data_IF_034288477698
#
_entry.id   IF_034288477698
#
_cell.length_a   1.000
_cell.length_b   1.000
_cell.length_c   1.000
_cell.angle_alpha   90.00
_cell.angle_beta   90.00
_cell.angle_gamma   90.00
#
_symmetry.space_group_name_H-M   'P 1'
#
loop_
_entity.id
_entity.type
_entity.pdbx_description
1 polymer ?
#
# COMPACT_ATOMS: atom_id res chain seq x y z
N UNK A 1 30.20 46.92 -27.13
CA UNK A 1 28.93 46.56 -27.67
C UNK A 1 28.14 46.95 -26.33
N UNK A 2 27.01 47.33 -26.71
CA UNK A 2 26.17 48.30 -25.79
C UNK A 2 24.99 47.35 -26.30
N UNK A 3 24.84 46.16 -26.21
CA UNK A 3 23.83 45.87 -27.24
C UNK A 3 23.31 44.86 -25.91
N UNK A 4 21.60 45.20 -25.50
CA UNK A 4 20.96 44.54 -24.51
C UNK A 4 20.54 43.34 -25.05
N UNK A 5 21.06 41.97 -24.73
CA UNK A 5 20.28 40.81 -25.19
C UNK A 5 18.48 40.63 -24.45
N UNK A 6 17.49 40.60 -24.47
CA UNK A 6 16.74 39.86 -23.77
C UNK A 6 16.44 38.59 -24.08
N UNK A 7 16.82 37.87 -22.80
CA UNK A 7 16.52 36.33 -23.03
C UNK A 7 15.06 35.82 -22.87
N UNK A 8 14.62 34.71 -22.89
CA UNK A 8 13.21 34.70 -22.77
C UNK A 8 12.41 34.58 -21.08
N UNK A 9 11.70 34.90 -21.23
CA UNK A 9 11.05 34.82 -19.49
C UNK A 9 10.93 33.70 -19.24
N UNK A 10 11.64 33.12 -18.39
CA UNK A 10 11.26 31.87 -17.88
C UNK A 10 10.41 31.94 -16.78
N UNK A 11 9.05 31.08 -17.16
CA UNK A 11 8.60 30.92 -15.38
C UNK A 11 8.23 29.17 -15.11
N UNK A 12 8.65 29.31 -13.94
CA UNK A 12 8.69 28.02 -13.34
C UNK A 12 7.72 28.25 -11.81
N UNK A 13 7.22 27.21 -11.52
CA UNK A 13 6.36 26.82 -10.77
C UNK A 13 7.38 25.91 -9.77
N UNK A 14 7.23 26.32 -8.73
CA UNK A 14 7.72 25.05 -7.78
C UNK A 14 6.63 24.51 -7.21
N UNK A 15 6.88 22.96 -7.06
CA UNK A 15 5.95 21.97 -6.92
C UNK A 15 6.35 22.07 -5.51
N UNK A 16 4.78 22.21 -4.43
CA UNK A 16 4.03 22.21 -3.09
C UNK A 16 4.07 20.97 -2.91
N UNK A 17 5.02 20.50 -1.73
CA UNK A 17 5.17 19.14 -0.91
C UNK A 17 3.15 18.60 -0.43
N UNK A 18 3.05 17.60 -0.49
CA UNK A 18 1.64 17.17 0.05
C UNK A 18 1.76 17.59 1.30
N UNK A 19 2.42 17.60 1.96
CA UNK A 19 2.76 18.27 3.68
C UNK A 19 4.41 18.37 3.93
N UNK A 20 4.81 18.66 4.95
CA UNK A 20 5.65 18.53 5.25
C UNK A 20 6.16 17.19 5.90
N UNK A 21 7.55 16.83 5.07
CA UNK A 21 8.15 15.10 5.06
C UNK A 21 7.69 14.01 4.28
N UNK A 22 6.66 14.99 3.29
CA UNK A 22 6.86 14.02 2.13
C UNK A 22 7.76 13.72 1.27
N UNK A 23 7.68 12.42 0.78
CA UNK A 23 8.78 12.07 0.32
C UNK A 23 8.58 11.02 -0.98
N UNK A 24 9.56 10.38 -1.57
CA UNK A 24 9.56 9.89 -2.90
C UNK A 24 8.46 10.25 -3.86
N UNK A 25 7.80 9.26 -5.20
CA UNK A 25 7.14 9.97 -6.39
C UNK A 25 6.22 10.05 -5.87
N UNK A 26 5.01 10.05 -5.02
CA UNK A 26 3.69 11.03 -4.92
C UNK A 26 4.16 11.82 -3.78
N UNK A 27 5.18 12.00 -3.64
CA UNK A 27 5.18 13.58 -2.61
C UNK A 27 4.48 15.17 -3.03
N UNK A 28 4.28 15.20 -4.07
CA UNK A 28 3.73 16.12 -4.77
C UNK A 28 2.30 16.05 -5.03
N UNK A 29 1.59 15.22 -4.25
CA UNK A 29 -0.36 15.03 -4.38
C UNK A 29 -0.57 16.52 -4.28
N UNK A 30 -1.51 16.69 -4.63
CA UNK A 30 -2.37 18.15 -4.44
C UNK A 30 -2.99 17.56 -3.36
N UNK A 31 -4.33 16.70 -3.22
CA UNK A 31 -4.85 16.56 -2.21
C UNK A 31 -5.80 17.92 -2.13
N UNK A 32 -7.28 17.76 -1.30
CA UNK A 32 -8.04 19.05 -1.26
C UNK A 32 -7.51 20.23 -1.11
N UNK A 33 -6.12 20.59 -1.43
CA UNK A 33 -5.89 21.99 -1.44
C UNK A 33 -6.94 23.10 -2.31
N UNK A 34 -7.33 24.10 -1.68
CA UNK A 34 -7.87 25.33 -2.75
C UNK A 34 -9.67 24.71 -2.86
N UNK A 35 -9.68 23.80 -2.45
CA UNK A 35 -11.57 23.02 -1.84
C UNK A 35 -12.11 23.60 -0.50
N UNK A 36 -13.14 22.44 -0.36
CA UNK A 36 -13.55 22.81 0.85
C UNK A 36 -12.91 21.97 1.66
N UNK A 37 -13.64 22.58 3.01
CA UNK A 37 -13.17 21.76 4.51
C UNK A 37 -14.41 20.51 4.82
N UNK A 38 -14.60 19.44 4.46
CA UNK A 38 -15.46 18.78 5.08
C UNK A 38 -15.33 18.09 6.61
N UNK A 39 -16.35 18.55 7.70
CA UNK A 39 -16.32 18.07 8.72
C UNK A 39 -16.77 16.21 9.61
N UNK A 40 -16.16 14.99 9.81
CA UNK A 40 -16.84 14.17 9.64
C UNK A 40 -17.46 14.35 11.74
N UNK A 41 -18.60 14.67 11.52
CA UNK A 41 -19.52 14.78 13.04
C UNK A 41 -20.03 13.18 13.57
N UNK A 42 -20.25 12.43 12.86
CA UNK A 42 -20.42 11.17 12.93
C UNK A 42 -19.74 9.90 12.85
N UNK A 43 -20.26 8.99 13.68
CA UNK A 43 -18.76 7.52 13.17
C UNK A 43 -20.03 6.27 12.13
N UNK A 44 -21.42 6.78 12.12
CA UNK A 44 -22.26 5.93 11.55
C UNK A 44 -21.65 5.74 10.10
N UNK A 45 -22.14 4.52 9.52
CA UNK A 45 -22.29 4.33 8.14
C UNK A 45 -23.65 3.95 7.23
N UNK A 46 -23.82 4.83 6.57
CA UNK A 46 -24.97 4.04 5.28
C UNK A 46 -24.70 4.17 4.57
N UNK A 47 -24.13 2.46 3.49
CA UNK A 47 -24.21 2.69 1.96
C UNK A 47 -25.55 3.40 0.95
N UNK A 48 -26.32 3.22 1.78
CA UNK A 48 -27.69 3.51 0.69
C UNK A 48 -28.21 4.74 1.06
N UNK A 49 -28.01 5.46 1.90
CA UNK A 49 -28.28 6.53 2.21
C UNK A 49 -27.33 7.47 3.32
N UNK A 50 -26.24 7.70 2.83
CA UNK A 50 -25.29 8.12 3.45
C UNK A 50 -25.67 9.76 3.86
N UNK A 51 -25.39 10.28 5.21
CA UNK A 51 -26.09 11.19 5.81
C UNK A 51 -25.20 12.08 6.04
N UNK A 52 -25.42 13.47 5.59
CA UNK A 52 -24.60 14.67 6.22
C UNK A 52 -23.72 14.28 7.43
N UNK A 53 -22.30 14.68 7.46
CA UNK A 53 -21.60 14.67 9.00
C UNK A 53 -21.11 13.24 8.64
N UNK A 54 -21.56 12.18 8.12
CA UNK A 54 -20.78 10.77 8.54
C UNK A 54 -19.43 10.68 7.08
N UNK A 55 -18.47 9.91 7.11
CA UNK A 55 -17.79 9.56 6.42
C UNK A 55 -17.23 9.34 5.01
N UNK A 56 -18.38 8.50 4.50
CA UNK A 56 -19.15 7.88 3.37
C UNK A 56 -19.84 9.32 2.59
N UNK A 57 -20.48 10.21 3.49
CA UNK A 57 -21.31 11.40 2.90
C UNK A 57 -20.21 12.61 1.85
N UNK A 58 -18.78 12.17 2.76
CA UNK A 58 -17.85 12.88 2.75
C UNK A 58 -17.05 12.62 1.60
N UNK A 59 -17.25 11.83 0.84
CA UNK A 59 -16.51 10.68 -0.03
C UNK A 59 -17.34 10.40 -0.83
N UNK A 60 -18.80 10.22 -1.06
CA UNK A 60 -19.80 9.90 -2.23
C UNK A 60 -20.54 10.92 -2.76
N UNK A 61 -20.62 11.98 -1.77
CA UNK A 61 -21.57 12.89 -1.72
C UNK A 61 -21.42 14.52 -2.13
N UNK A 62 -19.85 14.48 -2.01
CA UNK A 62 -19.24 15.49 -2.42
C UNK A 62 -18.65 15.60 -3.41
N UNK A 63 -18.59 16.38 -4.50
CA UNK A 63 -17.35 16.30 -5.70
C UNK A 63 -16.77 17.55 -5.47
N UNK A 64 -15.55 17.55 -6.42
CA UNK A 64 -14.33 18.16 -6.46
C UNK A 64 -13.19 17.95 -5.33
N UNK A 65 -12.27 19.60 -5.37
CA UNK A 65 -11.06 18.89 -4.23
C UNK A 65 -12.15 19.19 -2.41
N UNK A 66 -11.00 18.55 -1.83
CA UNK A 66 -11.87 18.66 -0.49
C UNK A 66 -10.78 18.17 0.61
N UNK A 67 -11.04 18.50 1.53
CA UNK A 67 -10.29 17.80 2.82
C UNK A 67 -11.36 17.30 4.24
N UNK A 68 -11.14 16.30 4.32
CA UNK A 68 -11.80 15.72 5.37
C UNK A 68 -10.87 15.75 6.34
N UNK A 69 -11.75 16.27 7.30
CA UNK A 69 -10.96 16.05 8.68
C UNK A 69 -12.15 15.84 9.68
N UNK A 70 -12.14 15.14 11.23
CA UNK A 70 -12.58 14.46 12.03
C UNK A 70 -12.82 15.16 12.90
N UNK A 71 -13.90 15.28 13.86
CA UNK A 71 -14.44 16.41 14.99
C UNK A 71 -14.82 15.02 15.86
N UNK A 72 -14.65 14.33 15.53
CA UNK A 72 -14.57 12.57 16.28
C UNK A 72 -13.96 11.72 16.24
N UNK A 73 -13.78 10.59 17.16
CA UNK A 73 -13.15 9.72 17.41
C UNK A 73 -13.44 8.27 17.33
N UNK A 74 -12.74 7.60 16.73
CA UNK A 74 -13.30 5.96 17.10
C UNK A 74 -13.66 5.25 15.90
N UNK A 75 -14.75 3.73 15.71
CA UNK A 75 -14.72 3.24 14.63
C UNK A 75 -15.89 3.22 13.98
N UNK A 76 -15.45 3.27 12.64
CA UNK A 76 -16.11 3.47 11.54
C UNK A 76 -16.73 2.44 10.96
N UNK A 77 -17.90 1.81 10.99
CA UNK A 77 -17.59 -0.12 10.78
C UNK A 77 -18.47 0.47 9.48
N UNK A 78 -17.45 -0.16 8.14
CA UNK A 78 -18.06 0.66 6.88
C UNK A 78 -19.27 -0.87 6.12
N UNK A 79 -20.55 -0.41 5.57
CA UNK A 79 -21.65 -1.38 5.56
C UNK A 79 -21.04 -1.44 3.87
N UNK A 80 -20.41 -1.00 3.50
CA UNK A 80 -19.78 -1.71 1.66
C UNK A 80 -18.49 -0.89 1.37
N UNK A 81 -17.56 -1.71 0.30
CA UNK A 81 -16.68 -0.78 0.01
C UNK A 81 -16.84 0.54 0.06
N UNK A 82 -15.74 1.39 0.48
CA UNK A 82 -15.70 2.92 -0.23
C UNK A 82 -14.73 3.11 -0.83
N UNK A 83 -14.69 3.61 -2.01
CA UNK A 83 -13.74 4.53 -2.63
C UNK A 83 -13.90 6.02 -3.21
N UNK A 84 -12.45 6.57 -3.29
CA UNK A 84 -12.90 7.94 -3.48
C UNK A 84 -12.35 7.91 -5.04
N UNK A 85 -13.56 8.32 -6.05
CA UNK A 85 -14.21 8.26 -7.12
C UNK A 85 -12.99 9.61 -7.56
N UNK A 86 -13.70 10.59 -6.79
CA UNK A 86 -13.19 11.97 -7.69
C UNK A 86 -11.10 12.41 -7.52
N UNK A 87 -10.97 13.06 -7.71
CA UNK A 87 -9.36 13.48 -7.58
C UNK A 87 -9.11 15.00 -6.39
N UNK A 88 -8.01 14.93 -6.32
CA UNK A 88 -7.86 16.29 -5.26
C UNK A 88 -8.45 15.55 -3.78
N UNK A 89 -8.36 14.59 -3.07
CA UNK A 89 -9.03 14.33 -2.10
C UNK A 89 -7.82 14.29 -0.55
N UNK A 90 -8.00 14.62 0.28
CA UNK A 90 -6.96 14.91 1.34
C UNK A 90 -7.82 14.34 2.94
N UNK A 91 -7.30 13.03 2.94
CA UNK A 91 -8.32 12.45 4.52
C UNK A 91 -7.24 12.72 5.41
N UNK A 92 -7.67 13.45 6.28
CA UNK A 92 -6.89 14.31 7.50
C UNK A 92 -7.10 13.65 8.94
N UNK A 93 -6.28 12.21 9.06
CA UNK A 93 -7.18 11.70 9.96
C UNK A 93 -6.19 11.95 11.32
N UNK A 94 -5.35 12.66 11.20
CA UNK A 94 -4.86 13.39 12.74
C UNK A 94 -5.24 14.40 13.04
N UNK A 95 -6.73 15.01 12.61
CA UNK A 95 -7.26 16.25 13.31
C UNK A 95 -8.42 14.94 14.13
N UNK A 96 -8.85 13.82 14.23
CA UNK A 96 -9.51 13.16 15.05
C UNK A 96 -8.89 13.38 16.54
N UNK A 97 -9.80 13.39 17.57
CA UNK A 97 -9.92 13.92 18.83
C UNK A 97 -9.71 12.16 19.07
N UNK A 98 -8.57 12.30 20.75
CA UNK A 98 -8.10 11.13 21.43
C UNK A 98 -7.19 10.02 20.78
N UNK A 99 -8.26 8.98 20.08
CA UNK A 99 -7.53 7.58 19.46
C UNK A 99 -7.76 7.50 18.25
N UNK A 100 -8.11 8.55 17.26
CA UNK A 100 -8.17 8.52 16.10
C UNK A 100 -9.16 7.80 15.51
N UNK A 101 -9.13 7.39 14.12
CA UNK A 101 -10.40 6.86 13.27
C UNK A 101 -9.65 5.62 12.71
N UNK A 102 -10.63 4.48 12.66
CA UNK A 102 -10.53 3.56 12.19
C UNK A 102 -11.28 2.87 11.73
N UNK A 103 -11.35 2.56 10.27
CA UNK A 103 -12.60 1.91 9.50
C UNK A 103 -12.32 0.35 9.73
N UNK A 104 -13.47 0.00 9.75
CA UNK A 104 -13.54 -1.74 9.88
C UNK A 104 -14.46 -2.50 8.91
N UNK A 105 -14.37 -4.07 8.60
CA UNK A 105 -15.04 -3.82 8.17
C UNK A 105 -15.14 -4.09 6.38
N UNK A 106 -15.07 -3.55 6.01
CA UNK A 106 -14.78 -3.32 4.01
C UNK A 106 -13.57 -2.64 3.98
N UNK A 107 -13.07 -2.71 2.87
CA UNK A 107 -12.12 -2.11 1.91
C UNK A 107 -12.14 -0.86 1.96
N UNK A 108 -11.21 0.56 1.59
CA UNK A 108 -10.88 1.42 1.22
C UNK A 108 -10.11 2.00 0.27
N UNK A 109 -10.85 2.41 -0.63
CA UNK A 109 -10.18 2.37 -2.00
C UNK A 109 -9.63 4.18 -2.03
N UNK A 110 -8.32 5.01 -1.98
CA UNK A 110 -7.70 6.04 -1.91
C UNK A 110 -8.53 7.01 -3.33
N UNK A 111 -7.77 8.58 -3.51
CA UNK A 111 -7.66 8.59 -4.75
C UNK A 111 -6.88 9.79 -5.66
N UNK A 112 -7.16 9.53 -6.96
CA UNK A 112 -6.51 10.19 -7.63
C UNK A 112 -5.82 11.65 -6.94
N UNK A 113 -4.67 12.05 -7.25
CA UNK A 113 -3.91 13.22 -6.39
C UNK A 113 -4.46 13.23 -4.91
N UNK A 114 -4.61 12.26 -4.41
CA UNK A 114 -5.19 11.93 -3.03
C UNK A 114 -3.89 11.61 -1.99
N UNK A 115 -4.61 12.82 -0.98
CA UNK A 115 -3.39 12.18 0.26
C UNK A 115 -4.34 11.92 1.10
N UNK A 116 -4.11 10.69 2.21
CA UNK A 116 -4.14 10.37 3.19
C UNK A 116 -3.48 10.03 4.21
N UNK A 117 -3.71 10.28 5.48
CA UNK A 117 -2.89 10.28 6.88
C UNK A 117 -3.49 10.04 7.93
N UNK A 118 -2.60 9.11 9.01
CA UNK A 118 -3.25 8.60 10.16
C UNK A 118 -4.68 8.46 10.46
N UNK A 119 -4.81 7.00 9.09
CA UNK A 119 -5.83 6.24 9.09
C UNK A 119 -5.49 4.42 9.79
N UNK A 120 -6.51 3.93 10.25
CA UNK A 120 -6.47 2.81 10.35
C UNK A 120 -7.48 2.06 9.56
N UNK A 121 -6.89 1.26 9.61
CA UNK A 121 -7.88 -0.53 9.19
C UNK A 121 -8.10 -1.34 9.33
N UNK A 122 -9.18 -1.86 9.63
CA UNK A 122 -9.14 -3.24 10.13
C UNK A 122 -10.07 -3.91 9.71
N UNK A 123 -10.02 -5.02 8.70
CA UNK A 123 -10.80 -5.84 8.02
C UNK A 123 -11.78 -6.63 8.26
N UNK A 124 -11.33 -7.54 9.42
CA UNK A 124 -11.83 -8.49 9.60
C UNK A 124 -11.69 -9.96 8.80
N UNK A 125 -12.48 -10.71 9.60
CA UNK A 125 -12.30 -11.85 8.92
C UNK A 125 -13.85 -11.99 7.92
N UNK A 126 -13.89 -13.29 6.81
CA UNK A 126 -14.78 -13.63 6.14
C UNK A 126 -15.94 -13.60 6.84
N UNK A 127 -15.49 -14.19 7.78
CA UNK A 127 -17.67 -14.50 8.88
C UNK A 127 -18.14 -13.22 9.88
N UNK A 128 -17.10 -12.24 9.23
CA UNK A 128 -17.70 -10.56 9.41
C UNK A 128 -18.72 -10.39 8.52
N UNK A 129 -18.66 -10.67 7.27
CA UNK A 129 -19.34 -10.55 5.75
C UNK A 129 -20.50 -11.21 5.76
N UNK A 130 -21.80 -10.37 5.57
CA UNK A 130 -22.99 -10.46 5.57
C UNK A 130 -23.73 -11.17 3.67
N UNK A 131 -22.24 -11.71 3.39
CA UNK A 131 -22.55 -12.00 1.86
C UNK A 131 -23.05 -11.27 0.85
N UNK A 132 -23.62 -9.59 1.14
CA UNK A 132 -24.39 -8.97 0.09
C UNK A 132 -23.17 -7.76 -0.76
N UNK A 133 -22.75 -8.16 -1.20
CA UNK A 133 -21.93 -7.50 -2.72
C UNK A 133 -20.31 -7.33 -2.76
N UNK A 134 -19.77 -8.34 -3.68
CA UNK A 134 -18.65 -8.83 -4.31
C UNK A 134 -17.99 -9.87 -3.56
N UNK A 135 -17.21 -10.16 -4.17
CA UNK A 135 -16.66 -11.61 -3.48
C UNK A 135 -15.33 -11.10 -2.35
N UNK A 136 -16.32 -11.62 -1.03
CA UNK A 136 -15.87 -11.15 0.05
C UNK A 136 -14.09 -11.53 0.27
N UNK A 137 -14.26 -13.06 -0.55
CA UNK A 137 -13.17 -13.73 -0.29
C UNK A 137 -11.71 -13.38 -0.79
N UNK A 138 -11.66 -11.92 -1.57
CA UNK A 138 -10.16 -11.31 -2.22
C UNK A 138 -10.07 -9.77 -1.84
N UNK A 139 -10.76 -9.93 -0.71
CA UNK A 139 -10.75 -8.56 -0.79
C UNK A 139 -9.27 -7.72 0.03
N UNK A 140 -8.53 -7.00 -0.55
CA UNK A 140 -7.82 -6.05 -0.20
C UNK A 140 -8.17 -5.15 0.50
N UNK A 141 -6.89 -4.88 2.10
CA UNK A 141 -7.48 -3.66 3.01
C UNK A 141 -8.06 -2.09 2.08
N UNK A 142 -6.73 -1.39 2.09
CA UNK A 142 -6.00 -0.19 1.59
C UNK A 142 -5.53 -0.24 0.28
N UNK A 143 -5.96 0.71 -0.14
CA UNK A 143 -5.48 0.66 -1.83
C UNK A 143 -5.22 1.52 -2.70
N UNK A 144 -4.29 1.78 -3.23
CA UNK A 144 -3.84 3.07 -4.20
C UNK A 144 -3.89 2.22 -5.81
N UNK A 145 -4.52 1.33 -6.40
CA UNK A 145 -4.37 0.33 -7.45
C UNK A 145 -5.28 1.42 -8.60
N UNK A 146 -4.57 1.91 -9.34
CA UNK A 146 -4.91 2.10 -10.35
C UNK A 146 -4.73 4.22 -10.17
N UNK A 147 -4.53 4.50 -8.90
CA UNK A 147 -3.73 5.97 -8.48
C UNK A 147 -2.93 6.41 -9.13
N UNK A 148 -2.88 7.60 -9.35
CA UNK A 148 -1.67 8.87 -9.79
C UNK A 148 -1.72 9.52 -9.37
N UNK A 149 -0.21 10.03 -8.71
CA UNK A 149 -0.12 11.30 -7.82
C UNK A 149 -0.65 10.86 -6.43
N UNK A 150 -0.35 9.47 -5.53
CA UNK A 150 -1.25 9.81 -4.39
C UNK A 150 0.21 9.37 -3.41
N UNK A 151 -0.19 9.51 -2.28
CA UNK A 151 0.44 9.55 -0.76
C UNK A 151 -0.26 9.01 0.53
N UNK A 152 0.22 7.88 0.61
CA UNK A 152 -0.24 7.42 2.45
C UNK A 152 0.83 7.28 2.81
N UNK A 153 0.40 8.21 4.23
CA UNK A 153 1.43 8.23 5.27
C UNK A 153 0.77 8.02 6.67
N UNK A 154 1.73 7.52 7.50
CA UNK A 154 1.28 7.08 9.40
C UNK A 154 -0.21 6.56 8.87
N UNK A 155 -0.53 5.86 8.35
CA UNK A 155 -1.43 4.93 8.86
C UNK A 155 -1.32 3.73 9.01
N UNK A 156 -2.27 2.46 9.69
CA UNK A 156 -2.08 0.96 9.68
C UNK A 156 -2.94 0.21 9.23
N UNK A 157 -2.76 -0.75 8.72
CA UNK A 157 -3.55 -2.05 8.10
C UNK A 157 -3.08 -2.98 8.45
N UNK A 158 -4.57 -3.60 8.78
CA UNK A 158 -4.61 -5.88 9.53
C UNK A 158 -5.42 -5.97 9.18
N UNK A 159 -5.71 -7.22 9.90
CA UNK A 159 -6.46 -7.92 9.93
C UNK A 159 -7.58 -8.01 8.56
N UNK A 160 -6.44 -7.92 7.33
CA UNK A 160 -7.01 -8.63 5.87
C UNK A 160 -7.17 -9.82 5.59
N UNK A 161 -8.21 -10.40 4.45
CA UNK A 161 -8.42 -11.87 4.47
C UNK A 161 -7.29 -11.90 2.92
N UNK A 162 -6.71 -10.55 2.42
CA UNK A 162 -6.10 -10.72 0.86
C UNK A 162 -4.97 -9.75 1.64
N UNK A 163 -4.46 -8.78 0.91
CA UNK A 163 -3.22 -8.07 0.88
C UNK A 163 -3.86 -7.30 1.65
N UNK A 164 -3.08 -6.26 3.12
CA UNK A 164 -3.33 -5.43 3.38
C UNK A 164 -3.71 -3.99 2.72
N UNK A 165 -1.91 -3.96 1.49
CA UNK A 165 -2.07 -2.79 0.64
C UNK A 165 -2.06 -3.31 -0.54
N UNK A 166 -2.74 -2.34 -1.44
CA UNK A 166 -2.51 -3.14 -3.55
C UNK A 166 -2.60 -1.47 -3.90
N UNK A 167 -1.25 -2.14 -4.89
CA UNK A 167 -1.32 -0.30 -5.80
C UNK A 167 -0.67 -0.85 -7.66
N UNK A 168 -1.77 -1.83 -7.58
CA UNK A 168 -1.74 -2.14 -9.22
C UNK A 168 -2.19 -1.47 -9.68
N UNK A 169 -1.18 -1.42 -11.07
CA UNK A 169 -1.44 0.01 -12.13
C UNK A 169 -1.50 1.34 -11.31
N UNK A 170 -0.70 1.91 -10.59
CA UNK A 170 -0.45 2.89 -9.97
C UNK A 170 0.56 3.88 -10.70
N UNK A 171 0.75 4.93 -10.61
CA UNK A 171 1.60 5.75 -10.85
C UNK A 171 2.15 6.55 -9.77
N UNK A 172 3.43 6.85 -9.75
CA UNK A 172 4.11 8.30 -8.89
C UNK A 172 3.23 8.20 -7.63
N UNK A 173 3.62 7.15 -7.01
CA UNK A 173 2.85 7.49 -5.68
C UNK A 173 4.05 6.84 -4.08
N UNK A 174 3.41 7.27 -3.25
CA UNK A 174 4.21 6.48 -2.14
C UNK A 174 3.32 6.19 -0.90
N UNK A 175 4.11 5.09 -0.75
CA UNK A 175 3.84 4.68 0.54
C UNK A 175 4.66 4.81 1.91
N UNK A 176 4.58 5.52 2.75
CA UNK A 176 5.30 6.12 3.60
C UNK A 176 5.06 5.99 5.68
N UNK A 177 5.41 5.35 5.95
CA UNK A 177 5.41 4.94 7.48
C UNK A 177 4.13 4.78 8.05
N UNK A 178 4.26 3.66 7.31
CA UNK A 178 2.33 2.53 7.58
C UNK A 178 3.08 1.18 8.28
N UNK A 179 1.94 1.24 8.86
CA UNK A 179 2.47 -0.12 9.68
C UNK A 179 0.99 -1.27 8.80
N UNK A 180 2.06 -2.43 8.40
CA UNK A 180 1.22 -3.05 7.71
C UNK A 180 1.41 -5.06 8.78
N UNK A 181 0.47 -4.91 8.93
CA UNK A 181 0.40 -6.29 10.55
C UNK A 181 -0.63 -7.01 10.34
N UNK A 182 -0.40 -8.17 10.48
CA UNK A 182 -1.51 -9.24 11.36
C UNK A 182 -2.43 -9.40 10.24
N UNK A 183 -1.94 -9.85 8.96
CA UNK A 183 -2.74 -10.37 8.01
C UNK A 183 -3.10 -11.39 8.10
N UNK A 184 -4.89 -11.75 7.98
CA UNK A 184 -5.38 -13.34 8.71
C UNK A 184 -5.07 -14.09 7.80
N UNK A 185 -4.56 -15.10 7.91
CA UNK A 185 -4.05 -16.20 6.97
C UNK A 185 -5.15 -17.12 7.09
N UNK A 186 -5.48 -17.89 8.34
CA UNK A 186 -7.02 -18.30 7.98
C UNK A 186 -8.64 -18.03 8.37
N UNK A 187 -8.69 -16.89 7.01
CA UNK A 187 -9.72 -16.13 7.67
C UNK A 187 -11.16 -16.59 6.14
N UNK A 188 -11.11 -16.89 5.49
CA UNK A 188 -12.01 -17.29 4.84
C UNK A 188 -11.51 -17.23 3.41
N UNK A 189 -10.26 -16.64 3.13
CA UNK A 189 -10.21 -15.94 2.03
C UNK A 189 -10.19 -17.13 0.96
N UNK A 190 -11.46 -17.15 -0.48
CA UNK A 190 -11.85 -17.94 -1.37
C UNK A 190 -12.83 -18.78 -0.37
N UNK A 191 -13.68 -18.65 0.00
CA UNK A 191 -14.80 -19.81 0.81
C UNK A 191 -15.16 -20.64 -0.12
N UNK A 192 -14.96 -21.01 -1.92
CA UNK A 192 -15.47 -21.87 -2.67
C UNK A 192 -14.22 -23.41 -1.98
N UNK A 193 -13.01 -22.95 -1.80
CA UNK A 193 -11.80 -24.04 -1.48
C UNK A 193 -12.25 -24.48 0.36
N UNK A 194 -12.81 -23.51 0.92
CA UNK A 194 -13.28 -23.73 2.45
C UNK A 194 -14.37 -25.25 2.39
N UNK A 195 -15.65 -24.53 1.35
CA UNK A 195 -16.45 -26.06 0.91
C UNK A 195 -16.10 -27.22 0.65
N UNK A 196 -14.44 -26.69 0.28
CA UNK A 196 -13.85 -27.96 -0.52
C UNK A 196 -12.74 -29.05 0.82
N UNK A 197 -12.84 -28.25 1.76
CA UNK A 197 -12.19 -28.55 3.09
C UNK A 197 -10.73 -28.26 2.81
N UNK A 198 -10.58 -27.64 1.98
CA UNK A 198 -8.94 -26.98 1.87
C UNK A 198 -9.10 -25.08 2.74
N UNK A 199 -8.27 -25.24 3.10
CA UNK A 199 -8.23 -24.14 4.03
C UNK A 199 -6.85 -22.95 2.90
N UNK A 200 -7.29 -21.76 2.46
CA UNK A 200 -6.16 -21.32 1.57
C UNK A 200 -5.83 -20.36 2.35
N UNK A 201 -4.10 -20.48 2.95
CA UNK A 201 -3.46 -19.42 3.30
C UNK A 201 -3.38 -18.21 2.75
N UNK A 202 -3.59 -17.26 2.99
CA UNK A 202 -3.86 -15.87 2.21
C UNK A 202 -3.45 -14.74 3.46
N UNK A 203 -2.81 -14.56 4.22
CA UNK A 203 -2.43 -13.30 5.36
C UNK A 203 -1.93 -12.70 4.40
N UNK A 204 -1.51 -12.12 3.60
CA UNK A 204 -0.69 -11.33 2.83
C UNK A 204 -0.61 -9.78 3.13
N UNK A 205 1.01 -8.89 3.41
CA UNK A 205 0.79 -7.12 3.45
C UNK A 205 1.04 -6.86 2.16
N UNK A 206 0.99 -6.86 1.23
CA UNK A 206 1.06 -5.96 0.03
C UNK A 206 1.41 -6.26 -1.38
N UNK A 207 0.34 -6.28 -2.44
CA UNK A 207 0.72 -6.34 -4.07
C UNK A 207 1.32 -4.87 -4.19
N UNK A 208 2.38 -4.53 -4.44
CA UNK A 208 3.26 -3.60 -5.35
C UNK A 208 3.50 -3.61 -6.70
N UNK A 209 2.39 -2.96 -7.60
CA UNK A 209 2.87 -2.59 -8.88
C UNK A 209 2.18 -1.14 -9.33
N UNK A 210 2.58 -1.31 -10.77
CA UNK A 210 2.59 0.40 -11.43
C UNK A 210 3.44 0.61 -11.92
N UNK A 211 3.39 2.18 -11.75
CA UNK A 211 5.29 2.80 -12.04
C UNK A 211 5.41 3.56 -11.32
N UNK A 212 6.59 4.33 -11.02
CA UNK A 212 6.91 4.83 -9.95
C UNK A 212 6.42 5.14 -8.59
N UNK A 213 6.50 4.06 -8.15
CA UNK A 213 6.13 3.67 -6.58
C UNK A 213 7.19 3.44 -5.61
N UNK A 214 7.54 4.69 -4.63
CA UNK A 214 8.22 4.59 -3.13
C UNK A 214 7.08 3.94 -2.30
N UNK A 215 7.98 3.29 -1.49
CA UNK A 215 8.04 2.18 -0.21
C UNK A 215 8.69 2.42 0.86
N UNK A 216 8.76 3.15 1.15
CA UNK A 216 9.67 3.41 2.53
C UNK A 216 8.95 3.86 4.01
N UNK A 217 10.28 3.53 4.50
CA UNK A 217 9.69 3.41 6.53
C UNK A 217 8.93 3.45 7.08
N UNK A 218 8.44 2.06 6.26
CA UNK A 218 6.95 1.17 6.74
C UNK A 218 7.82 -0.30 7.75
N UNK A 219 6.61 -0.72 8.44
CA UNK A 219 6.67 -1.87 9.18
C UNK A 219 5.79 -3.04 8.56
N UNK A 220 6.64 -3.69 8.19
CA UNK A 220 5.30 -5.03 7.96
C UNK A 220 5.60 -5.98 9.09
N UNK A 221 4.88 -6.18 9.89
CA UNK A 221 4.56 -7.08 10.42
C UNK A 221 3.88 -8.72 10.74
N UNK A 222 4.59 -9.30 11.14
CA UNK A 222 3.57 -10.79 11.13
C UNK A 222 2.95 -11.10 10.08
N UNK A 223 3.17 -10.77 9.10
CA UNK A 223 2.40 -11.65 7.73
C UNK A 223 2.91 -12.61 7.33
N UNK A 224 1.97 -13.71 6.85
CA UNK A 224 2.21 -14.67 6.13
C UNK A 224 3.30 -14.71 4.58
N UNK A 225 3.17 -13.69 3.84
CA UNK A 225 4.00 -13.38 2.44
C UNK A 225 3.83 -12.10 2.03
N UNK A 226 4.24 -12.05 1.15
CA UNK A 226 4.13 -10.73 -0.07
C UNK A 226 4.41 -9.47 1.28
N UNK A 227 5.24 -9.66 1.97
CA UNK A 227 6.07 -8.59 2.47
C UNK A 227 7.43 -7.81 1.40
N UNK A 228 7.16 -7.82 0.70
CA UNK A 228 6.62 -7.10 -0.36
C UNK A 228 6.07 -8.35 -1.48
N UNK A 229 5.14 -8.13 -2.52
CA UNK A 229 4.88 -8.94 -3.51
C UNK A 229 5.23 -8.05 -4.85
N UNK A 230 5.96 -8.11 -5.68
CA UNK A 230 5.73 -6.78 -6.95
C UNK A 230 5.19 -7.64 -8.26
N UNK A 231 4.21 -6.88 -8.55
CA UNK A 231 3.31 -7.55 -9.44
C UNK A 231 3.49 -6.08 -10.44
N UNK A 232 4.63 -6.38 -11.26
CA UNK A 232 4.83 -4.89 -12.24
C UNK A 232 4.31 -5.01 -13.42
N UNK A 233 3.00 -5.66 -13.51
CA UNK A 233 2.89 -5.76 -14.89
C UNK A 233 3.62 -5.84 -16.15
N UNK A 234 4.75 -6.34 -16.74
CA UNK A 234 5.25 -6.59 -17.76
C UNK A 234 4.79 -7.25 -18.68
N UNK A 235 3.66 -7.75 -18.33
CA UNK A 235 3.06 -8.60 -19.73
C UNK A 235 2.30 -7.74 -20.57
N UNK A 236 1.70 -6.08 -20.40
CA UNK A 236 0.95 -5.91 -21.28
C UNK A 236 1.42 -4.73 -21.99
N UNK A 237 2.95 -4.63 -21.90
CA UNK A 237 3.43 -3.83 -23.28
C UNK A 237 3.70 -2.40 -22.61
N UNK A 238 2.83 -1.71 -21.11
CA UNK A 238 2.53 -0.87 -20.19
C UNK A 238 4.06 -1.53 -19.79
N UNK A 239 4.77 -0.32 -20.00
CA UNK A 239 6.12 -0.27 -19.25
C UNK A 239 5.79 0.01 -17.82
N UNK A 240 5.74 -0.71 -16.87
CA UNK A 240 5.59 -0.61 -15.55
C UNK A 240 6.35 -1.37 -15.00
N UNK A 241 7.00 -1.03 -13.16
CA UNK A 241 7.68 -1.14 -12.15
C UNK A 241 9.12 -0.84 -12.06
N UNK A 242 9.18 0.58 -11.76
CA UNK A 242 10.07 1.64 -11.45
C UNK A 242 9.52 1.26 -9.45
N UNK A 243 10.62 1.10 -8.58
CA UNK A 243 10.05 0.40 -7.49
C UNK A 243 11.21 0.97 -6.63
N UNK A 244 11.26 1.80 -5.32
CA UNK A 244 11.55 1.94 -4.53
C UNK A 244 11.30 1.45 -3.58
N UNK A 245 11.93 0.39 -2.80
CA UNK A 245 11.79 -0.10 -1.57
C UNK A 245 12.95 0.03 -0.52
N UNK A 246 12.76 1.02 0.26
CA UNK A 246 13.83 1.67 1.12
C UNK A 246 13.38 1.46 2.60
N UNK A 247 14.63 2.06 3.69
CA UNK A 247 14.22 1.84 5.05
C UNK A 247 12.95 1.31 5.39
N UNK A 248 12.92 0.22 5.01
CA UNK A 248 11.61 -0.76 5.58
C UNK A 248 12.22 -1.82 6.71
N UNK A 249 11.23 -1.90 7.69
CA UNK A 249 11.30 -2.86 8.57
C UNK A 249 10.30 -4.18 8.21
N UNK A 250 10.57 -5.63 8.26
CA UNK A 250 10.14 -6.45 7.89
C UNK A 250 10.32 -7.71 8.77
N UNK A 251 9.34 -8.24 10.41
CA UNK A 251 9.74 -8.76 10.89
C UNK A 251 8.78 -9.63 11.10
N UNK A 252 8.94 -11.39 11.34
CA UNK A 252 8.43 -12.42 12.09
C UNK A 252 7.42 -12.57 10.10
N UNK A 253 7.93 -12.45 9.07
CA UNK A 253 7.51 -12.81 8.04
C UNK A 253 7.13 -14.80 7.68
N UNK A 254 6.31 -15.01 7.30
CA UNK A 254 6.26 -16.93 7.32
C UNK A 254 6.70 -17.13 5.75
N UNK A 255 6.19 -17.78 4.94
CA UNK A 255 6.96 -18.25 3.54
C UNK A 255 7.27 -17.68 2.91
N UNK A 256 6.80 -16.13 2.70
CA UNK A 256 7.22 -15.28 1.36
C UNK A 256 7.66 -14.04 2.60
N UNK A 257 8.56 -13.46 1.59
CA UNK A 257 9.41 -12.28 2.09
C UNK A 257 9.07 -11.36 0.87
N UNK A 258 9.81 -10.85 0.32
CA UNK A 258 9.69 -9.83 -0.91
C UNK A 258 9.84 -10.76 -1.85
N UNK A 259 8.86 -10.76 -3.07
CA UNK A 259 9.40 -11.38 -4.05
C UNK A 259 8.47 -10.97 -5.46
N UNK A 260 8.07 -11.55 -6.17
CA UNK A 260 7.92 -11.36 -8.05
C UNK A 260 8.37 -10.40 -8.73
N UNK A 261 8.09 -9.61 -9.52
CA UNK A 261 9.03 -8.96 -10.64
C UNK A 261 8.84 -7.74 -10.65
N UNK A 262 9.91 -7.05 -10.69
CA UNK A 262 9.76 -5.24 -11.52
C UNK A 262 11.08 -4.91 -12.17
N UNK A 263 10.76 -4.27 -13.21
CA UNK A 263 11.50 -3.48 -14.42
C UNK A 263 12.78 -2.82 -14.01
N UNK A 264 12.53 -2.07 -13.10
CA UNK A 264 13.41 -1.23 -12.16
C UNK A 264 13.45 -1.64 -10.68
N UNK A 265 14.31 -2.10 -9.85
CA UNK A 265 13.69 -1.79 -8.46
C UNK A 265 15.19 -1.37 -7.47
N UNK A 266 15.01 -0.72 -6.66
CA UNK A 266 15.87 -0.25 -6.12
C UNK A 266 15.44 -1.15 -4.66
N UNK A 267 16.18 -1.99 -3.46
CA UNK A 267 15.73 -2.75 -2.26
C UNK A 267 17.22 -2.14 -1.76
N UNK A 268 17.10 -1.30 -0.76
CA UNK A 268 18.17 -0.61 0.07
C UNK A 268 17.65 -0.12 1.34
N UNK A 269 18.72 -0.48 2.29
CA UNK A 269 18.93 -0.08 3.78
C UNK A 269 17.53 -0.68 4.21
N UNK A 270 16.88 -1.91 3.85
CA UNK A 270 15.83 -2.67 4.50
C UNK A 270 16.61 -3.69 5.80
N UNK A 271 15.53 -3.74 6.78
CA UNK A 271 15.70 -4.47 7.99
C UNK A 271 15.06 -5.49 8.40
N UNK A 272 15.24 -6.54 7.72
CA UNK A 272 14.39 -8.10 8.24
C UNK A 272 14.74 -8.86 9.22
N UNK A 273 13.99 -8.89 10.30
CA UNK A 273 14.01 -9.31 11.42
C UNK A 273 13.17 -10.57 11.18
N UNK A 274 13.93 -12.20 11.58
CA UNK A 274 13.42 -13.29 11.52
C UNK A 274 12.57 -13.17 13.05
N UNK A 275 11.39 -13.78 12.86
CA UNK A 275 10.79 -14.21 13.86
C UNK A 275 10.28 -15.86 14.34
N UNK A 276 9.53 -16.30 15.25
CA UNK A 276 9.18 -17.80 15.31
C UNK A 276 8.44 -18.66 13.89
N UNK A 277 7.86 -17.60 13.28
CA UNK A 277 6.86 -17.88 11.90
C UNK A 277 7.90 -17.79 10.75
N UNK A 278 8.78 -17.54 10.91
CA UNK A 278 9.52 -16.91 9.72
C UNK A 278 10.05 -18.47 9.23
N UNK A 279 10.07 -18.84 7.97
CA UNK A 279 10.53 -20.39 7.44
C UNK A 279 11.47 -19.80 6.46
N UNK A 280 11.24 -18.65 5.57
CA UNK A 280 12.46 -18.38 4.07
C UNK A 280 13.36 -17.47 4.74
N UNK A 281 14.72 -17.59 4.35
CA UNK A 281 15.61 -16.86 4.95
C UNK A 281 16.26 -15.65 3.45
N UNK A 282 16.07 -15.72 2.42
CA UNK A 282 15.75 -14.99 1.44
C UNK A 282 15.18 -13.79 1.93
N UNK A 283 15.55 -12.63 1.41
CA UNK A 283 15.15 -11.54 1.75
C UNK A 283 14.12 -11.09 0.29
N UNK A 284 14.91 -10.98 -0.63
CA UNK A 284 14.21 -10.83 -2.01
C UNK A 284 14.39 -12.51 -3.10
N UNK A 285 13.15 -12.49 -3.61
CA UNK A 285 12.96 -13.70 -4.50
C UNK A 285 12.48 -12.90 -5.75
N UNK A 286 12.82 -12.42 -6.55
CA UNK A 286 13.35 -11.83 -7.95
C UNK A 286 12.56 -13.09 -8.87
N UNK A 287 11.24 -12.81 -9.40
CA UNK A 287 10.61 -13.72 -10.02
C UNK A 287 9.86 -13.21 -11.20
N UNK A 288 10.02 -14.28 -12.22
CA UNK A 288 9.82 -14.22 -13.58
C UNK A 288 8.47 -14.27 -13.37
N UNK A 289 7.55 -15.29 -13.33
CA UNK A 289 6.71 -16.04 -13.00
C UNK A 289 5.45 -15.04 -12.78
N UNK A 290 4.41 -14.50 -13.80
CA UNK A 290 3.27 -14.16 -13.44
C UNK A 290 3.79 -12.54 -14.09
N UNK A 291 4.75 -12.48 -14.12
CA UNK A 291 5.21 -10.66 -14.76
C UNK A 291 5.15 -10.38 -16.10
N UNK A 292 5.09 -10.97 -16.72
CA UNK A 292 5.39 -11.27 -18.23
C UNK A 292 6.47 -11.04 -18.74
N UNK A 293 6.77 -10.88 -19.91
CA UNK A 293 8.09 -10.71 -20.75
C UNK A 293 8.48 -9.28 -20.14
N UNK A 294 10.14 -9.35 -20.71
CA UNK A 294 10.82 -8.49 -19.97
C UNK A 294 12.13 -8.11 -19.04
N UNK A 295 12.60 -7.44 -19.25
CA UNK A 295 14.03 -7.54 -18.14
C UNK A 295 13.86 -6.61 -17.02
N UNK A 296 14.64 -7.56 -16.06
CA UNK A 296 14.43 -6.76 -14.52
C UNK A 296 15.67 -6.46 -14.06
N UNK A 297 15.63 -5.13 -13.43
CA UNK A 297 16.89 -5.40 -12.91
C UNK A 297 16.93 -4.22 -11.65
N UNK A 298 17.87 -5.01 -10.92
CA UNK A 298 17.61 -4.55 -9.40
C UNK A 298 19.14 -4.10 -8.49
N UNK A 299 18.84 -2.46 -7.80
CA UNK A 299 19.68 -2.51 -7.10
C UNK A 299 19.51 -2.73 -5.73
N UNK A 300 20.51 -3.57 -5.09
CA UNK A 300 20.51 -3.97 -3.57
C UNK A 300 22.00 -3.29 -3.26
N UNK A 301 21.60 -2.69 -1.82
CA UNK A 301 22.44 -2.43 -0.83
C UNK A 301 21.95 -2.11 0.70
N UNK A 302 23.04 -2.74 1.46
CA UNK A 302 22.72 -1.95 2.75
C UNK A 302 21.42 -2.76 3.44
N UNK A 303 21.23 -3.91 3.30
CA UNK A 303 19.95 -4.71 3.42
C UNK A 303 20.37 -5.66 4.76
N UNK A 304 20.10 -5.85 5.63
CA UNK A 304 20.01 -6.64 6.87
C UNK A 304 18.99 -7.63 6.95
N UNK A 305 19.51 -9.05 7.41
CA UNK A 305 19.00 -9.90 7.89
C UNK A 305 19.24 -10.40 9.14
N UNK A 306 18.53 -10.07 10.17
CA UNK A 306 18.86 -10.36 11.61
C UNK A 306 18.35 -12.01 11.72
N UNK A 307 18.79 -12.77 11.90
CA UNK A 307 18.70 -14.45 12.33
C UNK A 307 17.76 -14.80 13.61
N UNK A 308 17.16 -15.95 13.20
CA UNK A 308 16.47 -16.25 14.84
C UNK A 308 17.51 -16.16 15.87
N UNK A 309 18.43 -16.43 15.83
CA UNK A 309 19.71 -16.30 16.78
C UNK A 309 20.52 -15.35 16.99
N UNK A 310 19.94 -13.99 16.51
CA UNK A 310 20.35 -12.85 16.66
C UNK A 310 21.54 -12.34 15.81
N UNK A 311 22.10 -13.25 15.32
CA UNK A 311 22.96 -12.99 13.92
C UNK A 311 22.62 -12.60 13.31
N UNK A 312 23.94 -11.58 12.42
CA UNK A 312 23.21 -10.20 11.21
C UNK A 312 23.65 -10.93 9.92
N UNK A 313 23.09 -11.04 8.90
CA UNK A 313 23.29 -11.63 7.71
C UNK A 313 23.09 -10.01 6.50
N UNK A 314 24.26 -9.48 6.00
CA UNK A 314 24.70 -8.29 5.17
C UNK A 314 24.51 -8.08 4.43
N UNK A 315 23.90 -8.10 2.92
CA UNK A 315 24.55 -7.96 1.54
C UNK A 315 24.60 -9.20 0.56
N UNK A 316 24.45 -10.07 1.79
CA UNK A 316 25.00 -12.15 1.39
C UNK A 316 24.63 -12.05 0.15
N UNK A 317 25.06 -11.84 -1.50
CA UNK A 317 24.48 -12.60 -2.48
C UNK A 317 24.42 -14.13 -2.61
N UNK A 318 23.42 -14.64 -2.49
CA UNK A 318 23.10 -16.35 -2.22
C UNK A 318 22.74 -16.47 -0.89
N UNK A 319 22.93 -16.01 -0.29
CA UNK A 319 22.14 -15.91 0.83
C UNK A 319 20.90 -15.66 1.80
N UNK A 320 20.76 -13.64 0.47
CA UNK A 320 19.55 -13.30 0.78
C UNK A 320 18.80 -12.98 -0.03
N UNK A 321 19.40 -12.93 -1.65
CA UNK A 321 18.80 -12.53 -2.53
C UNK A 321 19.09 -13.70 -3.75
N UNK A 322 18.18 -13.84 -4.74
CA UNK A 322 17.50 -15.05 -5.32
C UNK A 322 16.89 -14.57 -6.59
N UNK A 323 17.04 -15.23 -7.36
CA UNK A 323 16.41 -15.75 -8.68
C UNK A 323 15.73 -17.00 -9.07
N UNK A 324 13.78 -16.78 -9.54
CA UNK A 324 13.33 -17.71 -9.96
C UNK A 324 12.74 -17.78 -11.10
N UNK A 325 13.10 -18.58 -12.01
CA UNK A 325 12.71 -18.39 -13.60
C UNK A 325 11.21 -19.23 -13.30
N UNK A 326 10.58 -19.24 -14.81
CA UNK A 326 9.20 -19.55 -14.68
C UNK A 326 8.85 -21.04 -14.50
N UNK A 327 9.99 -21.91 -15.22
CA UNK A 327 10.46 -23.36 -15.06
C UNK A 327 10.39 -23.90 -13.45
N UNK A 328 10.69 -23.11 -12.38
CA UNK A 328 10.78 -23.01 -11.06
C UNK A 328 12.30 -22.75 -10.68
N UNK A 329 13.11 -22.81 -11.92
CA UNK A 329 14.25 -23.02 -11.52
C UNK A 329 14.62 -21.58 -10.89
N UNK A 330 15.71 -22.06 -9.80
CA UNK A 330 16.17 -20.59 -8.97
C UNK A 330 17.46 -20.48 -9.61
N UNK A 331 18.27 -19.60 -9.61
CA UNK A 331 19.46 -19.16 -10.49
C UNK A 331 19.89 -18.17 -9.41
N UNK A 332 21.40 -18.88 -8.76
CA UNK A 332 21.81 -17.56 -7.85
C UNK A 332 22.65 -16.27 -8.09
#
# INVERSE_FOLDING_TARGET
DGNVYTGEIWQFRARQLAFPGAEGYGRYATGGRGGIVYHVTSLDDDASNPQPGTFRYGISKLSGPRTIVFDVSGVITLQSRLTVHDPYVTIAGQTAPGTGIMLKGRPFGMANEGITRFIRLRLGGADDWDGVSGNPNTADGLGMAGNNHSIMDHCSVGWTIDEAFSSRNAKNITLQRTLISESLNYAGHNTQFIQQGHHVEHGYAATIGGDYGSYHHNLLAHNQGRNWSMSGGLSDGNYAGHHDMFNNVCYNWGGRATDGGTHQGQFVNNYYKMGPATTLTYLITADIEGTGGGTQAYYVNGNIRENKNGTLTTDAKNETYRYRLSNGQVLD
#
